data_IF_620638537551
#
_entry.id   IF_620638537551
#
_cell.length_a   1.000
_cell.length_b   1.000
_cell.length_c   1.000
_cell.angle_alpha   90.00
_cell.angle_beta   90.00
_cell.angle_gamma   90.00
#
_symmetry.space_group_name_H-M   'P 1'
#
loop_
_entity.id
_entity.type
_entity.pdbx_description
1 polymer ?
#
# COMPACT_ATOMS: atom_id res chain seq x y z
N UNK A 1 -10.26 6.31 3.72
CA UNK A 1 -8.80 6.00 3.59
C UNK A 1 -8.70 4.32 3.37
N UNK A 2 -8.03 3.98 2.63
CA UNK A 2 -7.68 2.85 2.04
C UNK A 2 -7.08 1.46 2.99
N UNK A 3 -5.61 2.30 3.36
CA UNK A 3 -5.06 1.85 4.91
C UNK A 3 -5.69 1.54 5.81
N UNK A 4 -6.21 2.65 6.32
CA UNK A 4 -7.09 2.35 7.54
C UNK A 4 -8.10 0.86 7.35
N UNK A 5 -8.32 0.21 6.15
CA UNK A 5 -8.89 -0.75 5.83
C UNK A 5 -8.16 -1.89 5.63
N UNK A 6 -6.79 -1.69 5.53
CA UNK A 6 -5.79 -2.51 5.13
C UNK A 6 -6.48 -2.69 3.80
N UNK A 7 -6.40 -1.98 2.61
CA UNK A 7 -6.72 -2.19 1.60
C UNK A 7 -5.71 -1.49 0.45
N UNK A 8 -5.89 -2.21 -0.45
CA UNK A 8 -4.60 -1.34 -1.95
C UNK A 8 -5.43 -0.24 -2.39
N UNK A 9 -4.57 0.77 -3.10
CA UNK A 9 -5.22 1.85 -3.68
C UNK A 9 -4.63 1.71 -4.81
N UNK A 10 -4.82 1.89 -6.30
CA UNK A 10 -3.99 2.16 -7.54
C UNK A 10 -4.32 3.32 -7.80
N UNK A 11 -3.32 4.58 -8.61
CA UNK A 11 -3.70 5.08 -8.91
C UNK A 11 -4.17 5.62 -10.62
N UNK A 12 -5.00 6.50 -10.78
CA UNK A 12 -5.79 6.67 -12.33
C UNK A 12 -5.18 6.78 -13.28
N UNK A 13 -3.70 6.93 -13.01
CA UNK A 13 -2.72 6.64 -14.39
C UNK A 13 -2.59 5.12 -14.65
N UNK A 14 -2.31 4.52 -13.75
CA UNK A 14 -2.04 3.39 -13.30
C UNK A 14 -0.52 3.12 -13.49
N UNK A 15 0.38 4.07 -12.68
CA UNK A 15 1.57 4.24 -12.70
C UNK A 15 1.97 3.78 -11.12
N UNK A 16 1.22 4.25 -10.43
CA UNK A 16 1.67 3.60 -9.03
C UNK A 16 0.52 2.88 -8.39
N UNK A 17 0.94 2.12 -7.04
CA UNK A 17 -0.25 1.56 -5.84
C UNK A 17 0.52 0.91 -5.42
N UNK A 18 -0.56 0.61 -3.98
CA UNK A 18 -0.71 -0.41 -2.99
C UNK A 18 -0.98 -1.27 -2.73
N UNK A 19 -0.85 -2.98 -2.70
CA UNK A 19 -1.75 -3.88 -2.63
C UNK A 19 -1.20 -4.41 -1.34
N UNK A 20 -2.38 -4.99 -0.54
CA UNK A 20 -1.99 -5.36 0.99
C UNK A 20 -2.28 -6.86 0.11
N UNK A 21 -1.53 -8.08 1.45
CA UNK A 21 -1.54 -9.55 0.86
C UNK A 21 -3.16 -10.08 1.03
N UNK A 22 -4.73 -9.45 1.61
CA UNK A 22 -5.83 -9.25 0.99
C UNK A 22 -6.53 -9.10 -0.01
N UNK A 23 -5.74 -8.29 -0.71
CA UNK A 23 -6.09 -7.97 -2.21
C UNK A 23 -6.23 -8.68 -2.78
N UNK A 24 -5.22 -9.83 -2.77
CA UNK A 24 -4.95 -10.68 -4.34
C UNK A 24 -6.02 -12.16 -3.92
N UNK A 25 -6.43 -12.02 -5.18
CA UNK A 25 -7.57 -12.97 -5.19
C UNK A 25 -6.87 -14.43 -5.46
N UNK A 26 -7.55 -15.73 -5.73
CA UNK A 26 -7.25 -17.02 -5.61
C UNK A 26 -6.66 -17.72 -6.98
N UNK A 27 -7.01 -16.64 -8.36
CA UNK A 27 -6.18 -16.63 -9.36
C UNK A 27 -4.78 -15.96 -9.27
N UNK A 28 -4.40 -14.75 -8.73
CA UNK A 28 -3.37 -14.08 -8.46
C UNK A 28 -2.60 -15.07 -7.74
N UNK A 29 -2.95 -16.06 -6.86
CA UNK A 29 -2.09 -16.57 -5.88
C UNK A 29 -2.02 -17.91 -6.34
N UNK A 30 -2.62 -18.76 -6.77
CA UNK A 30 -2.70 -20.43 -7.39
C UNK A 30 -1.90 -20.25 -8.73
N UNK A 31 -2.30 -19.39 -9.57
CA UNK A 31 -1.82 -18.99 -11.03
C UNK A 31 -0.87 -18.08 -11.31
N UNK A 32 -1.14 -16.83 -10.90
CA UNK A 32 0.57 -15.86 -11.38
C UNK A 32 1.37 -15.97 -9.82
N UNK A 33 1.17 -16.92 -8.94
CA UNK A 33 2.11 -16.90 -7.90
C UNK A 33 2.26 -15.64 -7.07
N UNK A 34 1.44 -14.79 -7.39
CA UNK A 34 1.94 -13.55 -6.71
C UNK A 34 1.40 -13.76 -4.95
N UNK A 35 2.79 -13.49 -4.27
CA UNK A 35 3.00 -13.40 -3.06
C UNK A 35 3.21 -12.41 -2.21
N UNK A 36 2.36 -12.07 -1.04
CA UNK A 36 2.52 -10.89 0.00
C UNK A 36 2.92 -10.90 1.26
N UNK A 37 3.67 -11.16 1.88
CA UNK A 37 3.78 -11.40 2.96
C UNK A 37 2.95 -11.31 4.30
N UNK A 38 2.37 -12.11 5.23
CA UNK A 38 1.67 -11.11 6.35
C UNK A 38 2.77 -10.20 6.83
N UNK A 39 2.02 -8.86 7.18
CA UNK A 39 2.48 -7.47 7.37
C UNK A 39 3.09 -6.92 6.92
N UNK A 40 3.37 -7.23 5.60
CA UNK A 40 3.80 -6.31 4.50
C UNK A 40 3.20 -6.00 3.75
N UNK A 41 3.04 -5.00 2.44
CA UNK A 41 2.26 -4.71 1.26
C UNK A 41 3.70 -4.44 0.59
N UNK A 42 3.08 -4.63 -0.82
CA UNK A 42 3.76 -4.33 -2.25
C UNK A 42 3.55 -2.56 -2.68
N UNK A 43 4.44 -2.37 -3.29
CA UNK A 43 4.18 -0.86 -3.92
C UNK A 43 4.25 -1.19 -4.85
N UNK A 44 3.64 -1.11 -6.05
CA UNK A 44 3.86 -0.60 -7.89
C UNK A 44 4.44 0.40 -8.15
N UNK A 45 5.39 0.92 -8.70
CA UNK A 45 5.22 2.12 -9.41
C UNK A 45 5.80 2.13 -10.96
N UNK A 46 5.53 2.68 -12.08
CA UNK A 46 6.40 2.94 -13.25
C UNK A 46 6.78 3.96 -13.53
N UNK A 47 8.22 4.51 -14.09
CA UNK A 47 8.69 5.25 -14.45
C UNK A 47 9.14 5.25 -15.80
N UNK A 48 9.11 4.47 -16.57
CA UNK A 48 9.56 3.91 -17.88
C UNK A 48 9.71 2.20 -17.51
N UNK A 49 10.14 2.24 -16.30
CA UNK A 49 10.29 0.60 -15.97
C UNK A 49 9.24 0.44 -14.81
N UNK A 50 9.01 -1.35 -14.72
CA UNK A 50 8.21 -1.95 -13.70
C UNK A 50 9.31 -2.13 -12.87
N UNK A 51 8.59 -1.40 -11.38
CA UNK A 51 9.03 -1.54 -10.21
C UNK A 51 8.04 -2.13 -9.16
N UNK A 52 8.53 -2.92 -8.32
CA UNK A 52 7.50 -4.01 -7.46
C UNK A 52 8.59 -3.68 -6.41
N UNK A 53 7.77 -3.30 -4.66
CA UNK A 53 8.80 -3.39 -3.81
C UNK A 53 7.99 -3.57 -2.92
N UNK A 54 8.29 -4.88 -1.91
CA UNK A 54 7.65 -5.56 -0.77
C UNK A 54 8.35 -4.61 0.70
N UNK A 55 7.68 -4.04 1.33
CA UNK A 55 8.14 -3.74 2.48
C UNK A 55 7.29 -3.81 3.53
N UNK A 56 7.22 -4.08 4.92
CA UNK A 56 6.96 -3.77 5.89
C UNK A 56 5.87 -2.68 6.07
N UNK A 57 4.47 -3.27 6.43
CA UNK A 57 3.67 -2.22 6.47
C UNK A 57 3.47 -1.27 7.02
N UNK A 58 4.28 -1.38 8.69
CA UNK A 58 4.74 -0.76 9.38
C UNK A 58 5.58 0.81 8.94
N UNK A 59 6.37 0.49 8.24
CA UNK A 59 7.35 1.54 7.01
C UNK A 59 6.35 2.25 6.56
N UNK A 60 5.62 1.25 5.33
CA UNK A 60 4.44 2.18 4.48
C UNK A 60 3.32 2.78 5.52
N UNK A 61 3.13 2.41 6.27
CA UNK A 61 2.31 3.51 7.45
C UNK A 61 2.99 4.83 8.15
N UNK A 62 4.27 4.17 8.75
CA UNK A 62 5.15 5.73 9.07
C UNK A 62 5.49 6.41 7.88
N UNK A 63 5.79 6.36 6.47
CA UNK A 63 6.09 7.31 5.57
C UNK A 63 4.49 7.62 5.08
N UNK A 64 3.99 7.08 5.45
CA UNK A 64 2.03 7.88 4.83
C UNK A 64 1.96 8.76 5.86
N UNK A 65 2.30 8.89 7.30
CA UNK A 65 2.19 9.23 8.13
C UNK A 65 2.55 10.89 8.37
N UNK A 66 3.70 10.62 7.97
CA UNK A 66 5.07 11.47 7.70
C UNK A 66 4.89 12.74 5.93
N UNK A 67 4.31 11.68 5.23
CA UNK A 67 3.58 12.57 3.97
C UNK A 67 2.10 13.80 4.56
N UNK A 68 1.15 13.08 5.38
CA UNK A 68 0.40 13.62 5.93
C UNK A 68 0.19 14.77 6.17
N UNK A 69 1.39 14.63 7.74
CA UNK A 69 1.65 15.48 8.39
C UNK A 69 2.29 16.79 7.43
N UNK A 70 3.09 16.18 6.83
CA UNK A 70 3.46 17.57 6.05
C UNK A 70 3.10 18.41 5.16
N UNK A 71 1.69 17.63 4.76
CA UNK A 71 0.70 18.32 3.66
C UNK A 71 -0.45 19.10 4.45
N UNK A 72 -0.45 18.94 6.03
CA UNK A 72 -2.02 19.93 6.77
C UNK A 72 -3.36 18.69 6.82
N UNK A 73 -2.36 17.53 7.28
CA UNK A 73 -4.01 16.31 6.72
C UNK A 73 -3.89 15.93 8.24
N UNK A 74 -3.39 16.32 9.45
CA UNK A 74 -3.26 15.99 10.85
C UNK A 74 -4.51 15.25 11.21
N UNK A 75 -5.95 15.06 10.66
CA UNK A 75 -7.06 14.56 11.14
C UNK A 75 -6.66 13.09 10.61
N UNK A 76 -6.19 12.97 9.45
CA UNK A 76 -5.74 11.33 9.09
C UNK A 76 -4.38 10.85 9.82
N UNK A 77 -3.60 11.83 10.43
CA UNK A 77 -2.64 10.73 11.10
C UNK A 77 -3.23 10.54 12.16
N UNK A 78 -3.82 11.46 13.01
CA UNK A 78 -4.69 10.80 14.31
C UNK A 78 -5.42 9.25 14.06
N UNK A 79 -6.39 9.45 12.57
CA UNK A 79 -7.00 8.33 12.24
C UNK A 79 -5.80 7.30 12.46
N UNK A 80 -4.62 7.09 11.48
CA UNK A 80 -3.50 6.29 11.55
C UNK A 80 -2.70 5.72 12.87
N UNK A 81 -3.22 6.45 14.06
CA UNK A 81 -2.44 6.26 14.70
C UNK A 81 -3.14 5.57 16.20
N UNK A 82 -4.30 5.16 15.86
CA UNK A 82 -5.54 4.63 16.22
C UNK A 82 -6.33 3.64 15.63
N UNK A 83 -5.31 3.07 14.74
CA UNK A 83 -6.03 1.81 13.75
C UNK A 83 -4.79 0.76 13.72
#
# INVERSE_FOLDING_TARGET
MYALKRHGFGGDDGFYGVTYPNDLDEYQIEIEGEFIPDGFVEINYWDGEHKEIQIPERKYLESLKDYLSKNGYELLVDKLANA
#
